data_IF_750010281384
#
_entry.id   IF_750010281384
#
_cell.length_a   1.000
_cell.length_b   1.000
_cell.length_c   1.000
_cell.angle_alpha   90.00
_cell.angle_beta   90.00
_cell.angle_gamma   90.00
#
_symmetry.space_group_name_H-M   'P 1'
#
loop_
_entity.id
_entity.type
_entity.pdbx_description
1 polymer ?
#
# COMPACT_ATOMS: atom_id res chain seq x y z
N UNK A 1 26.27 7.07 -10.62
CA UNK A 1 25.85 7.96 -11.98
C UNK A 1 24.49 7.42 -12.37
N UNK A 2 24.44 6.03 -13.07
CA UNK A 2 23.27 4.92 -13.35
C UNK A 2 22.51 5.22 -12.78
N UNK A 3 22.18 4.82 -11.13
CA UNK A 3 20.73 5.48 -10.56
C UNK A 3 20.27 6.71 -10.81
N UNK A 4 20.65 7.65 -10.31
CA UNK A 4 20.29 8.86 -9.99
C UNK A 4 19.81 8.99 -11.66
N UNK A 5 20.57 8.80 -12.67
CA UNK A 5 19.41 9.28 -14.10
C UNK A 5 18.81 8.33 -14.21
N UNK A 6 18.41 6.87 -13.78
CA UNK A 6 17.11 6.07 -13.76
C UNK A 6 15.84 6.98 -13.50
N UNK A 7 16.09 7.26 -11.84
CA UNK A 7 15.26 7.97 -10.83
C UNK A 7 15.10 9.63 -11.75
N UNK A 8 16.14 9.85 -12.29
CA UNK A 8 15.42 11.45 -12.83
C UNK A 8 14.08 10.91 -14.18
N UNK A 9 14.85 10.69 -14.72
CA UNK A 9 13.96 9.49 -16.15
C UNK A 9 12.09 9.02 -15.84
N UNK A 10 12.36 8.38 -14.44
CA UNK A 10 11.09 7.84 -13.91
C UNK A 10 10.41 8.94 -13.26
N UNK A 11 11.04 10.15 -12.70
CA UNK A 11 10.34 11.35 -12.28
C UNK A 11 9.65 11.96 -13.57
N UNK A 12 10.79 12.14 -14.35
CA UNK A 12 10.28 13.07 -15.98
C UNK A 12 9.42 12.54 -17.03
N UNK A 13 9.26 11.35 -16.92
CA UNK A 13 8.16 10.37 -17.40
C UNK A 13 6.60 10.79 -16.68
N UNK A 14 6.64 10.46 -15.27
CA UNK A 14 5.33 10.65 -14.71
C UNK A 14 4.98 12.15 -14.70
N UNK A 15 6.25 13.39 -14.62
CA UNK A 15 5.67 14.62 -14.27
C UNK A 15 5.12 14.41 -16.11
N UNK A 16 5.51 14.27 -17.71
CA UNK A 16 5.47 14.35 -18.70
C UNK A 16 4.21 13.82 -19.39
N UNK A 17 3.31 13.21 -18.85
CA UNK A 17 2.18 11.82 -18.62
C UNK A 17 1.17 12.59 -17.88
N UNK A 18 1.72 13.57 -16.88
CA UNK A 18 0.87 14.09 -15.83
C UNK A 18 0.50 15.26 -16.35
N UNK A 19 1.49 16.13 -16.68
CA UNK A 19 0.93 17.23 -17.35
C UNK A 19 0.27 17.08 -19.27
N UNK A 20 0.41 16.23 -19.49
CA UNK A 20 -0.21 15.96 -21.15
C UNK A 20 -1.31 15.85 -21.12
N UNK A 21 -2.19 15.74 -22.10
CA UNK A 21 -3.90 15.77 -22.19
C UNK A 21 -4.49 14.23 -21.83
N UNK A 22 -3.29 13.15 -22.13
CA UNK A 22 -3.61 11.89 -21.04
C UNK A 22 -4.19 11.58 -20.12
N UNK A 23 -3.63 12.60 -19.21
CA UNK A 23 -3.80 12.34 -17.29
C UNK A 23 -5.26 12.04 -17.45
N UNK A 24 -6.25 13.20 -17.80
CA UNK A 24 -7.58 13.16 -17.90
C UNK A 24 -7.95 11.94 -18.04
N UNK A 25 -7.52 11.41 -19.62
CA UNK A 25 -8.15 10.10 -19.65
C UNK A 25 -7.52 8.53 -19.08
N UNK A 26 -6.45 8.79 -19.17
CA UNK A 26 -5.85 7.88 -17.48
C UNK A 26 -7.06 7.77 -16.07
N UNK A 27 -6.97 9.46 -16.09
CA UNK A 27 -7.74 9.29 -14.66
C UNK A 27 -9.25 8.72 -14.80
N UNK A 28 -9.92 8.50 -16.15
CA UNK A 28 -11.11 7.91 -15.91
C UNK A 28 -11.15 6.60 -16.52
N UNK A 29 -9.76 6.08 -16.58
CA UNK A 29 -10.10 4.44 -16.84
C UNK A 29 -10.08 3.76 -15.45
N UNK A 30 -10.86 2.77 -16.13
CA UNK A 30 -11.68 1.66 -14.90
C UNK A 30 -10.16 0.90 -14.05
N UNK A 31 -9.03 0.70 -15.27
CA UNK A 31 -8.03 -0.23 -14.53
C UNK A 31 -7.28 0.85 -13.76
N UNK A 32 -7.36 1.91 -13.70
CA UNK A 32 -6.70 2.39 -12.62
C UNK A 32 -7.37 3.13 -11.08
N UNK A 33 -8.33 3.76 -11.93
CA UNK A 33 -9.55 4.61 -10.99
C UNK A 33 -10.72 3.29 -10.72
N UNK A 34 -10.95 2.79 -9.23
CA UNK A 34 -11.75 2.19 -8.91
C UNK A 34 -12.72 3.26 -7.28
N UNK A 35 -13.64 2.67 -6.81
CA UNK A 35 -14.63 3.53 -5.76
C UNK A 35 -13.17 3.74 -4.62
N UNK A 36 -12.80 2.81 -4.54
CA UNK A 36 -11.63 3.22 -3.42
C UNK A 36 -10.55 3.60 -3.46
N UNK A 37 -10.19 3.62 -4.97
CA UNK A 37 -8.55 4.71 -4.79
C UNK A 37 -8.84 6.27 -5.97
N UNK A 38 -9.76 6.53 -6.37
CA UNK A 38 -10.16 7.69 -7.37
C UNK A 38 -9.76 9.04 -6.66
N UNK A 39 -9.20 9.63 -7.40
CA UNK A 39 -8.54 11.15 -6.95
C UNK A 39 -10.31 11.41 -7.11
N UNK A 40 -11.16 11.64 -7.71
CA UNK A 40 -12.56 12.32 -7.81
C UNK A 40 -12.96 11.95 -6.74
N UNK A 41 -12.91 11.01 -6.25
CA UNK A 41 -14.06 10.69 -5.47
C UNK A 41 -13.48 11.00 -3.75
N UNK A 42 -11.69 11.20 -3.95
CA UNK A 42 -11.09 12.19 -2.68
C UNK A 42 -11.63 13.54 -2.62
N UNK A 43 -11.24 14.04 -3.15
CA UNK A 43 -11.89 15.56 -3.61
C UNK A 43 -13.06 16.13 -3.52
N UNK A 44 -14.51 15.03 -3.74
CA UNK A 44 -15.28 15.13 -3.36
C UNK A 44 -15.98 15.04 -1.92
N UNK A 45 -15.19 14.16 -1.75
CA UNK A 45 -14.86 13.88 -0.10
C UNK A 45 -14.62 14.68 0.64
N UNK A 46 -13.49 15.44 0.53
CA UNK A 46 -12.64 16.44 1.21
C UNK A 46 -13.73 17.96 1.04
N UNK A 47 -14.52 17.92 -0.18
CA UNK A 47 -15.22 19.01 -0.90
C UNK A 47 -16.49 19.02 0.43
N UNK A 48 -16.65 17.50 0.38
CA UNK A 48 -18.35 17.34 1.52
C UNK A 48 -17.98 18.00 2.87
N UNK A 49 -16.77 17.26 3.48
CA UNK A 49 -16.35 17.85 4.37
C UNK A 49 -15.99 18.97 4.71
N UNK A 50 -15.54 20.16 3.83
CA UNK A 50 -15.34 21.45 4.29
C UNK A 50 -16.69 21.59 4.17
N UNK A 51 -17.69 21.51 3.87
CA UNK A 51 -18.95 21.86 3.94
C UNK A 51 -19.65 21.32 5.15
N UNK A 52 -19.19 20.81 5.81
CA UNK A 52 -20.21 20.00 6.68
C UNK A 52 -20.78 18.88 6.63
N UNK A 53 -20.87 18.67 5.18
CA UNK A 53 -21.58 17.59 4.86
C UNK A 53 -20.85 16.28 5.11
N UNK A 54 -21.88 15.21 5.56
CA UNK A 54 -21.05 13.69 6.32
C UNK A 54 -20.67 13.48 4.52
N UNK A 55 -18.97 12.76 4.07
CA UNK A 55 -18.90 12.00 2.67
C UNK A 55 -18.91 10.89 2.70
N UNK A 56 -19.56 10.33 3.88
CA UNK A 56 -20.08 8.65 4.02
C UNK A 56 -21.48 8.30 4.05
N UNK A 57 -22.30 9.58 4.05
CA UNK A 57 -24.09 9.60 4.02
C UNK A 57 -24.53 8.51 2.50
N UNK A 58 -23.61 9.16 1.53
CA UNK A 58 -24.18 8.53 0.04
C UNK A 58 -22.97 7.81 -0.70
N UNK A 59 -22.62 6.97 0.15
CA UNK A 59 -21.52 6.00 -0.37
C UNK A 59 -20.56 6.41 -1.43
N UNK A 60 -20.11 7.39 -1.29
CA UNK A 60 -19.32 8.02 -2.18
C UNK A 60 -17.69 7.85 -2.11
N UNK A 61 -17.19 8.45 -0.89
CA UNK A 61 -15.89 7.71 0.07
C UNK A 61 -15.55 6.94 1.11
N UNK A 62 -14.59 5.99 0.82
CA UNK A 62 -14.24 5.00 1.69
C UNK A 62 -12.89 5.05 2.30
N UNK A 63 -12.83 5.74 2.03
CA UNK A 63 -11.40 5.78 2.91
C UNK A 63 -11.27 5.96 4.77
N UNK A 64 -10.59 5.98 5.48
CA UNK A 64 -10.85 6.19 7.16
C UNK A 64 -10.81 8.11 7.01
N UNK A 65 -11.04 8.51 8.04
CA UNK A 65 -11.74 10.12 8.23
C UNK A 65 -10.39 10.85 8.54
N UNK A 66 -9.27 10.42 9.13
CA UNK A 66 -8.26 10.61 9.55
C UNK A 66 -7.11 10.83 8.09
N UNK A 67 -7.38 10.02 6.78
CA UNK A 67 -6.96 10.25 5.57
C UNK A 67 -7.62 10.97 5.00
N UNK A 68 -9.06 11.68 5.25
CA UNK A 68 -9.88 12.29 4.41
C UNK A 68 -9.20 13.76 4.73
N UNK A 69 -9.52 13.85 6.09
CA UNK A 69 -8.48 15.06 6.80
C UNK A 69 -7.34 15.64 6.00
N UNK A 70 -6.66 14.51 5.87
CA UNK A 70 -5.11 14.60 5.51
C UNK A 70 -5.53 15.35 3.91
N UNK A 71 -6.24 14.83 3.21
CA UNK A 71 -6.14 14.96 1.75
C UNK A 71 -6.99 16.52 1.88
N UNK A 72 -7.88 16.59 2.50
CA UNK A 72 -8.71 17.85 2.63
C UNK A 72 -7.64 18.88 3.10
N UNK A 73 -6.59 18.96 4.02
CA UNK A 73 -5.54 19.55 4.39
C UNK A 73 -4.27 19.91 3.05
N UNK A 74 -4.26 18.98 2.22
CA UNK A 74 -3.17 18.78 1.27
C UNK A 74 -3.90 19.86 -0.19
N UNK A 75 -5.12 19.61 -0.32
CA UNK A 75 -5.76 20.57 -0.96
C UNK A 75 -5.92 22.06 -0.67
N UNK A 76 -6.07 21.90 0.90
CA UNK A 76 -6.33 23.61 0.98
C UNK A 76 -4.88 24.15 0.91
N UNK A 77 -4.10 23.45 1.42
CA UNK A 77 -2.63 24.17 1.72
C UNK A 77 -1.60 23.85 0.26
N UNK A 78 -1.71 23.13 -0.35
CA UNK A 78 -0.77 22.41 -1.32
C UNK A 78 -2.03 22.17 -2.57
N UNK A 79 -2.57 22.53 -2.92
CA UNK A 79 -3.76 22.13 -4.27
C UNK A 79 -2.28 22.14 -5.99
N UNK A 80 -1.92 23.67 -5.72
CA UNK A 80 -1.31 23.65 -7.27
C UNK A 80 -0.17 22.30 -7.04
N UNK A 81 0.46 21.96 -6.15
CA UNK A 81 1.68 21.17 -6.19
C UNK A 81 1.07 19.48 -5.74
N UNK A 82 0.30 19.02 -5.42
CA UNK A 82 -0.96 17.34 -5.55
C UNK A 82 0.28 16.75 -6.45
N UNK A 83 0.17 17.23 -7.63
CA UNK A 83 0.63 16.40 -8.26
C UNK A 83 2.18 15.94 -7.98
N UNK A 84 3.35 16.84 -7.51
CA UNK A 84 4.41 17.15 -7.58
C UNK A 84 4.47 16.13 -6.21
N UNK A 85 3.76 16.49 -5.21
CA UNK A 85 3.39 15.21 -3.74
C UNK A 85 3.00 13.92 -4.24
N UNK A 86 2.63 13.34 -5.61
CA UNK A 86 2.41 12.07 -5.85
C UNK A 86 3.68 11.52 -6.49
N UNK A 87 4.44 12.39 -7.23
CA UNK A 87 5.62 12.20 -7.77
C UNK A 87 6.55 11.81 -6.93
N UNK A 88 6.75 12.76 -5.81
CA UNK A 88 7.33 12.36 -4.64
C UNK A 88 7.28 11.19 -3.86
N UNK A 89 5.89 10.81 -3.51
CA UNK A 89 5.77 9.37 -3.10
C UNK A 89 6.15 8.64 -3.43
N UNK A 90 6.28 8.52 -5.23
CA UNK A 90 6.28 7.90 -5.86
C UNK A 90 7.65 6.89 -6.38
N UNK A 91 8.52 8.35 -6.17
CA UNK A 91 10.19 8.37 -6.15
C UNK A 91 10.53 7.94 -4.84
N UNK A 92 9.93 8.18 -3.62
CA UNK A 92 10.01 8.00 -2.53
C UNK A 92 10.10 6.39 -2.01
N UNK A 93 9.05 5.81 -2.62
CA UNK A 93 8.92 4.18 -2.92
C UNK A 93 9.72 3.45 -3.46
N UNK A 94 10.22 3.86 -4.72
CA UNK A 94 11.06 3.69 -5.41
C UNK A 94 12.81 3.06 -4.78
N UNK A 95 13.38 4.36 -3.49
CA UNK A 95 14.31 4.42 -2.71
C UNK A 95 14.03 3.46 -1.49
N UNK A 96 13.24 3.88 -0.95
CA UNK A 96 12.05 2.53 0.00
C UNK A 96 12.84 1.11 -0.46
N UNK A 97 12.17 0.58 -1.08
CA UNK A 97 12.34 -0.56 -1.88
C UNK A 97 13.60 -1.06 -1.98
N UNK A 98 14.41 -0.38 -2.55
CA UNK A 98 15.63 -0.41 -2.90
C UNK A 98 16.44 -0.55 -1.40
N UNK A 99 15.82 0.40 -0.56
CA UNK A 99 16.66 0.21 0.86
C UNK A 99 16.55 -1.47 1.31
N UNK A 100 15.03 -1.47 1.43
CA UNK A 100 14.68 -2.37 2.15
C UNK A 100 15.06 -4.14 1.84
N UNK A 101 15.27 -3.85 -0.10
CA UNK A 101 15.78 -4.89 -1.12
C UNK A 101 17.45 -5.17 -0.26
N UNK A 102 18.26 -4.11 -0.17
CA UNK A 102 19.62 -4.11 -0.03
C UNK A 102 19.44 -4.89 1.29
N UNK A 103 18.49 -4.27 2.40
CA UNK A 103 18.84 -5.49 3.77
C UNK A 103 18.53 -7.10 3.32
N UNK A 104 17.75 -7.22 3.10
CA UNK A 104 17.09 -8.60 2.67
C UNK A 104 18.01 -9.12 2.50
N UNK A 105 19.07 -8.94 0.89
CA UNK A 105 19.64 -9.66 0.40
C UNK A 105 20.62 -9.90 1.02
N UNK A 106 21.40 -8.70 1.68
CA UNK A 106 22.68 -9.26 2.81
C UNK A 106 22.21 -9.80 3.71
N UNK A 107 20.93 -9.83 4.48
CA UNK A 107 20.40 -11.10 5.05
C UNK A 107 21.01 -12.62 4.68
N UNK A 108 20.13 -12.65 3.49
CA UNK A 108 20.13 -13.44 2.69
C UNK A 108 20.85 -14.43 2.57
N UNK A 109 21.98 -13.60 2.16
CA UNK A 109 23.26 -13.73 1.34
C UNK A 109 24.33 -14.44 2.36
N UNK A 110 24.56 -14.22 3.62
CA UNK A 110 24.70 -13.86 5.30
C UNK A 110 24.55 -15.45 5.62
N UNK A 111 23.25 -15.57 5.62
CA UNK A 111 22.47 -16.84 5.92
C UNK A 111 22.66 -18.06 4.93
N UNK A 112 22.98 -17.60 3.73
CA UNK A 112 23.71 -18.57 2.84
C UNK A 112 24.85 -19.22 3.37
N UNK A 113 25.76 -18.12 2.94
CA UNK A 113 27.17 -18.34 3.87
C UNK A 113 27.53 -18.90 4.58
N UNK A 114 26.38 -19.29 5.78
CA UNK A 114 26.68 -19.64 6.80
C UNK A 114 26.68 -21.21 6.61
N UNK A 115 25.11 -21.75 5.80
CA UNK A 115 24.96 -23.06 5.74
C UNK A 115 25.44 -23.56 4.10
N UNK A 116 26.11 -22.88 3.54
CA UNK A 116 26.98 -23.15 3.05
C UNK A 116 27.54 -25.09 2.55
N UNK A 117 27.83 -25.40 3.78
CA UNK A 117 28.04 -26.96 3.65
C UNK A 117 27.16 -27.89 3.61
N UNK A 118 25.69 -27.49 4.03
CA UNK A 118 24.58 -27.97 3.61
C UNK A 118 23.93 -28.34 2.38
N UNK A 119 24.35 -27.49 1.66
CA UNK A 119 23.83 -27.61 0.09
C UNK A 119 24.26 -28.36 -1.02
N UNK A 120 23.64 -29.28 -1.43
CA UNK A 120 24.00 -30.32 -2.67
C UNK A 120 25.54 -29.51 -4.09
N UNK A 121 25.75 -30.59 -4.16
CA UNK A 121 26.63 -30.14 -5.39
C UNK A 121 25.49 -29.60 -6.84
N UNK A 122 26.95 -28.58 -7.43
CA UNK A 122 25.79 -28.45 -8.55
C UNK A 122 24.47 -27.12 -8.01
N UNK A 123 24.47 -26.76 -7.11
CA UNK A 123 23.80 -25.73 -6.86
C UNK A 123 24.45 -24.49 -6.74
N UNK A 124 25.56 -24.13 -7.40
CA UNK A 124 26.46 -22.83 -7.28
C UNK A 124 25.54 -21.64 -8.38
N UNK A 125 25.17 -21.91 -9.06
CA UNK A 125 24.37 -21.32 -10.25
C UNK A 125 23.15 -20.62 -9.40
N UNK A 126 22.39 -21.66 -8.81
CA UNK A 126 21.24 -20.95 -7.85
C UNK A 126 21.37 -19.79 -6.59
N UNK A 127 22.40 -20.00 -5.84
CA UNK A 127 22.98 -19.42 -5.18
C UNK A 127 23.63 -17.93 -5.13
N UNK A 128 23.34 -16.75 -4.73
CA UNK A 128 23.53 -15.41 -4.16
C UNK A 128 24.90 -15.26 -4.56
N UNK A 129 25.19 -14.15 -5.57
CA UNK A 129 26.81 -13.86 -5.48
C UNK A 129 26.79 -13.07 -4.96
N UNK A 130 28.34 -12.34 -4.53
CA UNK A 130 28.37 -11.02 -4.27
C UNK A 130 28.00 -9.85 -5.34
N UNK A 131 27.85 -10.20 -6.55
CA UNK A 131 27.43 -8.96 -7.61
C UNK A 131 25.58 -8.77 -7.16
N UNK A 132 25.14 -9.95 -6.10
CA UNK A 132 24.06 -9.35 -6.50
C UNK A 132 23.40 -8.95 -5.09
N UNK A 133 24.43 -8.58 -4.30
CA UNK A 133 24.09 -7.64 -3.41
C UNK A 133 23.93 -6.16 -3.61
N UNK A 134 24.26 -5.64 -5.15
CA UNK A 134 24.59 -4.40 -5.60
C UNK A 134 23.65 -4.33 -6.47
N UNK A 135 23.37 -5.55 -7.65
CA UNK A 135 22.64 -5.55 -8.49
C UNK A 135 20.84 -5.91 -8.32
N UNK A 136 20.51 -6.55 -7.62
CA UNK A 136 19.11 -7.20 -7.33
C UNK A 136 18.56 -6.09 -6.62
N UNK A 137 18.83 -5.46 -5.66
CA UNK A 137 18.45 -3.58 -5.16
C UNK A 137 18.03 -2.89 -5.57
N UNK A 138 19.34 -2.62 -7.20
CA UNK A 138 18.78 -1.63 -8.12
C UNK A 138 18.01 -2.43 -9.16
N UNK A 139 18.17 -3.26 -9.56
CA UNK A 139 16.68 -4.00 -10.60
C UNK A 139 15.34 -3.77 -9.81
N UNK A 140 15.34 -3.80 -8.60
CA UNK A 140 14.11 -3.83 -7.75
C UNK A 140 13.55 -2.43 -7.64
N UNK A 141 14.34 -1.14 -7.41
CA UNK A 141 14.18 -0.31 -7.81
C UNK A 141 13.60 0.41 -9.11
N UNK A 142 14.98 0.11 -10.54
CA UNK A 142 13.81 0.01 -11.83
C UNK A 142 12.55 -0.49 -11.86
N UNK A 143 12.65 -1.57 -11.64
CA UNK A 143 11.45 -2.37 -11.41
C UNK A 143 10.24 -1.70 -11.53
N UNK A 144 9.97 -1.04 -10.22
CA UNK A 144 9.33 -0.01 -9.90
C UNK A 144 9.23 1.17 -10.62
N UNK A 145 10.40 1.94 -10.32
CA UNK A 145 9.88 2.99 -11.27
C UNK A 145 9.50 3.00 -12.73
N UNK A 146 9.45 2.32 -13.44
CA UNK A 146 9.49 2.06 -14.58
C UNK A 146 8.21 1.18 -14.96
N UNK A 147 7.61 0.42 -13.94
CA UNK A 147 6.55 -0.32 -13.72
C UNK A 147 5.26 0.39 -14.10
N UNK A 148 4.33 -0.06 -15.58
CA UNK A 148 3.34 0.50 -16.20
C UNK A 148 2.18 1.18 -15.03
N UNK A 149 2.08 0.00 -14.26
CA UNK A 149 0.61 0.05 -13.12
C UNK A 149 1.09 1.50 -12.10
N UNK A 150 2.54 1.75 -11.92
CA UNK A 150 2.69 2.63 -10.59
C UNK A 150 3.18 3.60 -11.44
N UNK A 151 3.15 4.01 -12.67
CA UNK A 151 3.52 4.92 -12.95
C UNK A 151 1.53 5.95 -13.74
N UNK A 152 0.52 4.90 -14.14
CA UNK A 152 -0.20 5.05 -14.48
C UNK A 152 -1.38 5.79 -12.81
N UNK A 153 -1.08 5.11 -12.12
CA UNK A 153 -1.39 4.99 -10.63
C UNK A 153 -1.12 6.38 -10.15
N UNK A 154 0.22 7.14 -10.64
CA UNK A 154 0.68 8.22 -10.17
C UNK A 154 -0.06 8.97 -11.38
N UNK A 155 -0.17 8.98 -12.80
CA UNK A 155 -0.70 9.84 -13.71
C UNK A 155 -1.97 9.92 -13.33
N UNK A 156 -2.98 9.14 -12.94
CA UNK A 156 -4.41 9.23 -12.30
C UNK A 156 -4.03 9.51 -11.05
N UNK A 157 -3.70 10.00 -9.97
CA UNK A 157 -3.00 10.34 -9.08
C UNK A 157 -4.45 9.44 -7.78
N UNK A 158 -4.55 8.55 -8.37
CA UNK A 158 -5.17 7.22 -7.52
C UNK A 158 -4.24 7.42 -5.54
N UNK A 159 -4.82 6.79 -4.55
CA UNK A 159 -4.60 6.71 -3.46
C UNK A 159 -3.89 5.47 -3.00
N UNK A 160 -3.80 4.83 -4.24
CA UNK A 160 -2.47 3.57 -4.51
C UNK A 160 -1.33 4.19 -4.52
N UNK A 161 -1.23 5.11 -4.76
CA UNK A 161 0.47 5.95 -4.79
C UNK A 161 0.83 6.15 -3.28
N UNK A 162 -0.35 6.34 -2.38
CA UNK A 162 0.09 6.54 -0.96
C UNK A 162 0.16 5.16 -0.17
N UNK A 163 -0.56 4.22 -0.97
CA UNK A 163 -0.60 3.13 -0.36
C UNK A 163 0.90 2.16 -0.57
N UNK A 164 1.13 2.44 -1.85
CA UNK A 164 2.50 2.02 -2.53
C UNK A 164 3.49 2.38 -1.22
N UNK A 165 4.05 3.57 -1.02
CA UNK A 165 4.71 4.08 -0.36
C UNK A 165 4.29 3.69 1.27
N UNK A 166 3.32 3.77 1.91
CA UNK A 166 3.26 2.76 3.00
C UNK A 166 3.12 1.81 3.32
N UNK A 167 3.03 0.98 2.27
CA UNK A 167 3.61 -0.99 1.97
C UNK A 167 5.51 -1.05 2.18
N UNK A 168 5.55 -0.35 1.06
CA UNK A 168 7.44 0.21 0.75
C UNK A 168 7.80 0.38 2.42
N UNK A 169 7.35 1.39 3.35
CA UNK A 169 7.72 2.61 4.64
C UNK A 169 7.52 0.73 5.57
N UNK A 170 6.60 0.03 5.01
CA UNK A 170 6.30 -1.25 6.01
C UNK A 170 7.58 -2.32 5.90
N UNK A 171 8.18 -2.40 4.76
CA UNK A 171 9.01 -3.30 4.02
C UNK A 171 10.61 -2.82 4.75
N UNK A 172 10.68 -1.70 4.89
CA UNK A 172 11.90 -0.87 5.40
C UNK A 172 11.54 -0.66 6.36
N UNK A 173 10.95 -0.72 7.71
CA UNK A 173 11.05 -1.22 9.19
C UNK A 173 10.58 -2.36 9.46
N UNK A 174 10.03 -3.21 8.48
CA UNK A 174 10.37 -4.78 9.13
C UNK A 174 11.66 -5.10 9.10
N UNK A 175 12.48 -4.76 7.36
CA UNK A 175 13.99 -4.74 7.40
C UNK A 175 15.14 -4.76 8.24
N UNK A 176 14.63 -3.51 8.78
CA UNK A 176 15.21 -2.47 9.79
C UNK A 176 14.85 -3.15 11.16
N UNK A 177 14.16 -4.40 11.60
CA UNK A 177 13.25 -4.53 12.63
C UNK A 177 12.93 -3.62 13.70
N UNK A 178 12.76 -2.39 12.95
CA UNK A 178 11.56 -1.27 13.80
C UNK A 178 10.26 -1.66 13.85
N UNK A 179 9.78 -1.84 15.25
CA UNK A 179 8.12 -2.39 14.85
C UNK A 179 7.45 -1.14 15.07
N UNK A 180 7.67 -0.06 15.38
CA UNK A 180 6.78 1.12 15.09
C UNK A 180 6.52 1.78 13.41
N UNK A 181 8.03 1.35 12.87
CA UNK A 181 7.96 1.63 11.73
C UNK A 181 6.91 0.66 11.30
N UNK A 182 7.22 -0.57 11.24
CA UNK A 182 6.48 -1.52 10.41
C UNK A 182 5.01 -1.37 10.95
N UNK A 183 4.48 -1.88 12.36
CA UNK A 183 3.67 -1.64 12.59
C UNK A 183 2.75 -0.54 12.52
N UNK A 184 3.02 0.86 12.47
CA UNK A 184 2.07 2.44 12.05
C UNK A 184 2.05 2.20 10.43
N UNK A 185 3.24 1.68 9.83
CA UNK A 185 2.61 2.07 8.66
C UNK A 185 1.83 0.95 7.89
N UNK A 186 1.94 0.26 8.42
CA UNK A 186 1.01 -1.51 8.09
C UNK A 186 -0.33 -1.19 8.35
N UNK A 187 -0.50 0.08 9.74
CA UNK A 187 -1.93 0.02 10.72
C UNK A 187 -2.28 1.28 9.77
N UNK A 188 -1.67 2.18 9.12
CA UNK A 188 -2.20 3.08 8.18
C UNK A 188 -2.59 2.69 6.98
N UNK A 189 -1.82 1.83 6.21
CA UNK A 189 -2.34 0.95 5.09
C UNK A 189 -3.87 0.36 5.06
N UNK A 190 -3.65 -0.42 6.41
CA UNK A 190 -5.05 -0.97 6.38
C UNK A 190 -6.02 -0.24 6.56
N UNK A 191 -6.05 1.52 7.29
CA UNK A 191 -7.60 1.37 6.59
C UNK A 191 -7.54 2.35 5.44
N UNK A 192 -6.57 2.40 4.78
CA UNK A 192 -6.59 2.19 3.07
C UNK A 192 -7.47 1.28 2.03
N UNK A 193 -6.32 -0.14 2.78
CA UNK A 193 -6.92 -1.51 2.00
C UNK A 193 -7.17 -2.35 3.14
N UNK A 194 -8.19 -2.76 3.43
CA UNK A 194 -8.10 -4.20 4.43
C UNK A 194 -7.19 -5.12 4.72
N UNK A 195 -7.17 -5.77 3.58
CA UNK A 195 -6.05 -7.17 3.50
C UNK A 195 -4.63 -7.00 3.90
N UNK A 196 -3.87 -5.79 3.60
CA UNK A 196 -2.57 -5.67 3.94
C UNK A 196 -1.78 -6.14 5.13
N UNK A 197 -3.47 -6.15 6.05
CA UNK A 197 -2.97 -6.40 7.60
C UNK A 197 -2.40 -8.43 7.94
N UNK A 198 -2.95 -8.62 6.81
CA UNK A 198 -1.93 -10.07 6.75
C UNK A 198 -0.30 -10.16 6.86
N UNK A 199 0.27 -9.41 6.44
CA UNK A 199 1.53 -9.22 6.46
C UNK A 199 1.80 -8.42 8.14
N UNK A 200 0.96 -8.85 9.68
CA UNK A 200 1.93 -8.69 10.14
C UNK A 200 1.94 -10.19 10.62
N UNK A 201 1.62 -10.78 10.40
CA UNK A 201 2.23 -12.80 10.64
C UNK A 201 3.82 -12.67 10.30
N UNK A 202 4.05 -12.22 8.81
CA UNK A 202 5.31 -12.97 8.37
C UNK A 202 6.14 -12.06 9.02
N UNK A 203 6.28 -10.51 9.20
CA UNK A 203 7.16 -9.18 10.24
C UNK A 203 6.75 -9.87 11.56
N UNK A 204 6.26 -10.19 12.05
CA UNK A 204 6.18 -10.62 13.77
C UNK A 204 7.19 -11.88 13.43
N UNK A 205 7.02 -12.62 12.99
CA UNK A 205 8.18 -13.66 12.51
C UNK A 205 9.03 -13.87 12.44
N UNK A 206 9.76 -12.51 11.17
CA UNK A 206 11.10 -12.08 10.65
C UNK A 206 11.65 -11.30 11.98
N UNK A 207 10.76 -10.39 12.47
CA UNK A 207 11.13 -9.51 13.65
C UNK A 207 11.59 -10.27 14.86
N UNK A 208 10.66 -11.24 15.60
CA UNK A 208 11.32 -12.63 15.97
C UNK A 208 12.03 -13.11 16.13
N UNK A 209 12.64 -13.28 14.96
CA UNK A 209 14.12 -14.44 14.24
C UNK A 209 15.10 -13.25 15.10
N UNK A 210 15.36 -12.28 15.17
CA UNK A 210 16.53 -11.60 16.00
C UNK A 210 16.33 -11.80 17.36
N UNK A 211 15.31 -12.26 18.10
CA UNK A 211 15.41 -12.25 19.48
C UNK A 211 15.23 -13.62 20.52
N UNK A 212 15.88 -14.18 19.99
CA UNK A 212 16.03 -16.06 20.47
C UNK A 212 15.25 -16.03 21.96
N UNK A 213 15.56 -15.47 22.83
CA UNK A 213 15.13 -15.84 24.12
C UNK A 213 13.60 -15.51 24.22
N UNK A 214 12.94 -14.83 23.75
CA UNK A 214 11.47 -14.85 24.23
C UNK A 214 10.93 -14.66 22.69
N UNK A 215 10.57 -15.55 22.00
CA UNK A 215 9.86 -15.33 20.34
C UNK A 215 8.64 -14.41 20.45
N UNK A 216 7.49 -15.28 21.95
CA UNK A 216 6.70 -15.44 21.96
C UNK A 216 5.96 -13.56 22.30
N UNK A 217 7.25 -13.08 23.32
CA UNK A 217 6.88 -11.93 23.56
C UNK A 217 7.38 -10.69 22.39
N UNK A 218 8.25 -11.10 21.42
CA UNK A 218 8.70 -10.26 20.16
C UNK A 218 7.44 -10.24 19.60
N UNK A 219 6.75 -11.39 19.17
CA UNK A 219 5.67 -11.74 18.41
C UNK A 219 4.57 -10.46 18.89
N UNK A 220 4.04 -11.11 20.36
CA UNK A 220 2.78 -10.27 20.65
C UNK A 220 3.13 -8.94 20.50
N UNK A 221 4.26 -7.84 21.07
CA UNK A 221 4.85 -6.91 20.88
C UNK A 221 4.61 -6.65 19.93
N UNK A 222 4.86 -6.79 18.91
CA UNK A 222 4.83 -6.49 17.10
C UNK A 222 3.48 -6.42 16.93
N UNK A 223 2.75 -7.61 17.10
CA UNK A 223 1.36 -7.60 16.58
C UNK A 223 0.49 -6.45 17.63
N UNK A 224 1.01 -6.16 18.96
CA UNK A 224 0.43 -5.38 19.75
C UNK A 224 1.14 -3.90 19.27
N UNK A 225 1.65 -3.83 18.64
CA UNK A 225 1.88 -2.25 18.10
C UNK A 225 1.28 -1.86 17.12
N UNK A 226 1.18 -2.76 15.73
CA UNK A 226 0.00 -2.56 15.01
C UNK A 226 -1.25 -2.55 15.30
N UNK A 227 -2.03 -3.60 16.27
CA UNK A 227 -3.13 -3.27 16.70
C UNK A 227 -3.44 -2.04 17.47
N UNK A 228 -2.92 -1.42 18.29
CA UNK A 228 -2.38 -0.22 18.96
C UNK A 228 -3.14 0.80 18.29
N UNK A 229 -1.45 0.92 16.70
CA UNK A 229 -1.82 2.01 16.11
C UNK A 229 -3.14 1.92 14.95
N UNK A 230 -3.77 0.60 14.58
CA UNK A 230 -5.13 0.46 14.12
C UNK A 230 -5.94 0.68 14.87
N UNK A 231 -6.00 0.62 15.65
CA UNK A 231 -7.37 1.47 17.00
C UNK A 231 -7.30 2.89 17.05
N UNK A 232 -5.97 3.11 17.16
CA UNK A 232 -5.63 4.49 17.50
C UNK A 232 -6.12 5.39 16.41
N UNK A 233 -5.51 5.16 14.81
CA UNK A 233 -6.52 5.86 14.01
C UNK A 233 -7.80 5.70 13.75
N UNK A 234 -8.52 4.11 13.96
CA UNK A 234 -10.03 4.45 14.04
C UNK A 234 -10.64 5.41 15.20
N UNK A 235 -10.23 5.56 16.26
CA UNK A 235 -9.92 6.18 17.60
C UNK A 235 -10.25 8.05 16.90
N UNK A 236 -9.28 7.76 16.49
CA UNK A 236 -9.05 9.62 15.55
C UNK A 236 -10.19 9.73 14.62
N UNK A 237 -10.43 8.76 13.87
CA UNK A 237 -11.54 8.77 12.84
C UNK A 237 -13.09 9.04 13.38
N UNK A 238 -12.97 8.63 14.78
CA UNK A 238 -14.50 8.84 15.77
C UNK A 238 -14.06 10.40 16.27
N UNK A 239 -13.18 10.55 16.36
CA UNK A 239 -13.10 12.12 17.49
C UNK A 239 -12.92 12.92 15.85
N UNK A 240 -12.93 12.77 14.48
CA UNK A 240 -13.00 13.52 13.30
C UNK A 240 -14.62 13.85 12.97
N UNK A 241 -15.22 12.84 13.06
CA UNK A 241 -16.48 12.49 12.46
C UNK A 241 -17.75 12.65 13.49
N UNK A 242 -17.32 12.03 14.86
CA UNK A 242 -18.49 12.37 16.28
C UNK A 242 -18.79 10.88 16.05
N UNK A 243 -18.82 9.99 15.32
CA UNK A 243 -19.55 8.44 15.31
C UNK A 243 -18.25 7.49 14.59
N UNK A 244 -19.24 6.32 14.31
CA UNK A 244 -18.20 5.05 14.06
C UNK A 244 -19.21 4.78 12.54
N UNK A 245 -20.23 5.05 11.87
CA UNK A 245 -20.32 5.54 10.84
C UNK A 245 -19.78 5.23 9.74
N UNK A 246 -18.81 5.80 9.65
CA UNK A 246 -17.71 4.91 8.45
C UNK A 246 -17.08 4.15 8.79
N UNK A 247 -17.14 3.18 9.47
CA UNK A 247 -16.45 1.94 9.75
C UNK A 247 -16.99 1.24 8.53
N UNK A 248 -18.34 1.34 8.67
CA UNK A 248 -19.32 0.39 7.64
C UNK A 248 -18.94 1.15 5.85
N UNK A 249 -18.55 2.35 5.76
CA UNK A 249 -18.59 2.93 4.79
C UNK A 249 -16.84 2.81 3.86
N UNK A 250 -16.18 2.25 5.36
CA UNK A 250 -14.84 1.97 4.76
C UNK A 250 -14.84 0.44 4.63
N UNK A 251 -14.65 -0.20 5.63
CA UNK A 251 -14.68 -1.83 5.70
C UNK A 251 -15.73 -2.12 5.40
N UNK A 252 -16.78 -2.49 5.61
CA UNK A 252 -17.97 -2.69 5.22
C UNK A 252 -17.74 -2.94 4.04
N UNK A 253 -18.01 -1.60 3.22
CA UNK A 253 -17.96 -1.89 1.75
C UNK A 253 -17.20 -2.69 1.09
N UNK A 254 -15.69 -3.01 1.62
CA UNK A 254 -14.84 -3.62 0.83
C UNK A 254 -15.54 -5.30 1.19
N UNK A 255 -15.35 -5.49 2.53
CA UNK A 255 -16.23 -6.98 3.05
C UNK A 255 -17.03 -7.14 2.25
N UNK A 256 -18.41 -6.27 2.08
CA UNK A 256 -19.83 -6.80 1.40
C UNK A 256 -19.64 -6.61 -0.01
N UNK A 257 -18.44 -6.14 -0.47
CA UNK A 257 -18.46 -6.16 -1.88
C UNK A 257 -19.72 -5.14 -2.73
N UNK A 258 -19.40 -4.26 -2.28
CA UNK A 258 -21.16 -3.19 -2.34
C UNK A 258 -20.62 -2.78 -3.92
N UNK A 259 -19.50 -2.41 -4.16
CA UNK A 259 -18.72 -2.47 -5.75
C UNK A 259 -19.03 -3.10 -6.67
N UNK A 260 -19.96 -3.38 -7.73
CA UNK A 260 -19.55 -3.96 -8.70
C UNK A 260 -19.48 -3.36 -10.26
N UNK A 261 -18.97 -2.42 -10.30
CA UNK A 261 -18.28 -1.34 -11.22
C UNK A 261 -17.16 -2.05 -11.61
N UNK A 262 -16.83 -2.18 -12.65
CA UNK A 262 -15.73 -3.13 -14.01
C UNK A 262 -15.07 -2.78 -13.33
N UNK A 263 -13.48 -3.32 -13.09
CA UNK A 263 -12.44 -3.13 -13.04
C UNK A 263 -11.16 -4.30 -13.11
N UNK A 264 -10.17 -4.23 -13.06
CA UNK A 264 -9.38 -5.48 -13.66
C UNK A 264 -9.69 -6.69 -12.58
N UNK A 265 -10.29 -6.62 -11.41
CA UNK A 265 -10.25 -8.04 -10.86
C UNK A 265 -11.40 -8.66 -11.16
N UNK A 266 -11.50 -9.65 -10.62
CA UNK A 266 -12.87 -10.46 -11.15
C UNK A 266 -14.03 -10.64 -10.31
N UNK A 267 -14.41 -10.04 -8.92
CA UNK A 267 -14.95 -10.41 -8.31
C UNK A 267 -15.94 -9.31 -8.26
N UNK A 268 -16.34 -8.17 -8.94
CA UNK A 268 -17.32 -7.22 -9.48
C UNK A 268 -17.97 -7.69 -10.59
N UNK A 269 -17.37 -8.97 -11.44
CA UNK A 269 -18.55 -9.68 -12.45
C UNK A 269 -19.20 -10.84 -12.27
N UNK A 270 -18.62 -11.69 -11.23
CA UNK A 270 -18.89 -12.95 -10.59
C UNK A 270 -19.90 -12.53 -9.36
N UNK A 271 -19.88 -11.19 -8.78
CA UNK A 271 -21.11 -10.73 -8.16
C UNK A 271 -22.36 -10.41 -8.91
N UNK A 272 -22.07 -9.53 -9.95
CA UNK A 272 -22.80 -9.03 -10.70
C UNK A 272 -23.60 -10.43 -11.32
N UNK A 273 -23.00 -11.24 -12.44
CA UNK A 273 -23.81 -12.72 -12.36
C UNK A 273 -24.49 -13.59 -11.58
N UNK A 274 -24.23 -13.53 -10.25
CA UNK A 274 -24.63 -14.69 -9.28
C UNK A 274 -26.32 -14.30 -9.00
N UNK A 275 -26.77 -15.34 -8.52
CA UNK A 275 -27.99 -15.06 -7.58
C UNK A 275 -28.22 -14.77 -6.66
N UNK A 276 -28.95 -13.67 -6.30
CA UNK A 276 -28.85 -13.05 -4.85
C UNK A 276 -28.75 -14.13 -3.79
N UNK A 277 -29.60 -15.32 -3.79
CA UNK A 277 -29.62 -16.45 -3.11
C UNK A 277 -28.12 -16.82 -2.43
N UNK A 278 -27.38 -17.10 -3.31
CA UNK A 278 -26.06 -17.95 -2.80
C UNK A 278 -24.87 -16.57 -2.56
N UNK A 279 -25.52 -15.29 -3.23
CA UNK A 279 -24.37 -14.01 -2.46
C UNK A 279 -23.37 -14.25 -1.51
N UNK A 280 -24.34 -14.31 -0.33
CA UNK A 280 -23.67 -14.51 1.21
C UNK A 280 -22.79 -15.73 1.15
N UNK A 281 -22.75 -16.52 0.69
CA UNK A 281 -21.91 -17.73 0.79
C UNK A 281 -20.74 -17.73 0.18
N UNK A 282 -20.74 -17.24 -1.47
CA UNK A 282 -19.61 -17.09 -1.96
C UNK A 282 -18.91 -15.20 -1.36
N UNK A 283 -19.50 -14.88 -1.11
CA UNK A 283 -18.77 -13.62 -0.51
C UNK A 283 -18.10 -14.31 0.48
N UNK A 284 -18.28 -14.66 1.92
CA UNK A 284 -17.50 -15.46 2.30
C UNK A 284 -16.42 -16.20 1.86
N UNK A 285 -16.67 -17.12 0.88
CA UNK A 285 -15.81 -18.11 0.10
C UNK A 285 -14.24 -17.30 -0.53
N UNK A 286 -15.25 -16.15 -1.16
CA UNK A 286 -14.06 -14.94 -1.73
C UNK A 286 -13.08 -14.08 -0.69
N UNK A 287 -13.97 -13.79 0.88
CA UNK A 287 -13.07 -13.14 1.66
C UNK A 287 -12.19 -13.55 2.25
N UNK A 288 -12.43 -14.94 2.57
CA UNK A 288 -11.12 -15.77 3.26
C UNK A 288 -9.77 -16.24 1.89
N UNK A 289 -10.23 -16.37 0.90
CA UNK A 289 -9.29 -16.41 -0.18
C UNK A 289 -8.81 -14.73 -1.18
N UNK A 290 -8.93 -13.79 0.07
CA UNK A 290 -8.91 -12.30 -1.19
C UNK A 290 -7.65 -11.90 -0.32
#
# INVERSE_FOLDING_TARGET
>A
MKWYAAVFVGALVRYLLMSSEYSGLIRGRVEVATPLNSWKRAVEGAYLYANGTNPYDGDLYHQNPFILVSLWYLMQKAAAYVGMVFIQLEIGTAFMLKAAATVFIRELYEKQRRRRDSFAKDTEELQIDAGDLGNLPYYVGLAYLFNPYSILNCVGQTTTVASNFLLALFLVGTAYRSRIVAGVALALETQMNIYPCVLIVPAALFIAESTPRNKWLSIGTTCGTFLGAFLWFNYAGFVIMGDWSFLDATYGFILNCRDLQPNIGLFWYFFTEMFDHFRTLFLYTFQINA
#
